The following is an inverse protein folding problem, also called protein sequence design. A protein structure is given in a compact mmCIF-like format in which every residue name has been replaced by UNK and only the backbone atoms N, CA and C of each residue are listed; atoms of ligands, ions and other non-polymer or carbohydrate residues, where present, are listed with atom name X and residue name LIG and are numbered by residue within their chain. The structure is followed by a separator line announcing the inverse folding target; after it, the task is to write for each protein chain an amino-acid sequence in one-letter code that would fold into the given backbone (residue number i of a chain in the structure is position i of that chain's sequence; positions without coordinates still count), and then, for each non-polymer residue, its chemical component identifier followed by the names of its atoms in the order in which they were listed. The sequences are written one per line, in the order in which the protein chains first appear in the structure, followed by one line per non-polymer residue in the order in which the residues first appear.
data_IF_963778937516
#
_entry.id   IF_963778937516
#
_cell.length_a   1.000
_cell.length_b   1.000
_cell.length_c   1.000
_cell.angle_alpha   90.00
_cell.angle_beta   90.00
_cell.angle_gamma   90.00
#
_symmetry.space_group_name_H-M   'P 1'
#
loop_
_entity.id
_entity.type
_entity.pdbx_description
1 polymer ?
#
# COMPACT_ATOMS: atom_id res chain seq x y z
N UNK A 1 -28.80 5.54 7.49
CA UNK A 1 -27.46 5.87 6.88
C UNK A 1 -27.31 5.15 5.61
N UNK A 2 -25.54 5.44 5.16
CA UNK A 2 -25.23 5.35 3.63
C UNK A 2 -24.85 3.97 3.68
N UNK A 3 -24.59 3.20 2.57
CA UNK A 3 -24.08 1.96 2.25
C UNK A 3 -22.60 1.68 3.50
N UNK A 4 -22.01 2.48 4.33
CA UNK A 4 -21.10 2.46 5.15
C UNK A 4 -21.10 2.63 6.66
N UNK A 5 -22.36 2.96 7.13
CA UNK A 5 -22.88 3.45 8.38
C UNK A 5 -23.57 2.19 8.93
N UNK A 6 -23.66 2.22 10.02
CA UNK A 6 -23.98 1.39 11.04
C UNK A 6 -24.80 1.72 12.68
N UNK A 7 -25.26 1.21 13.22
CA UNK A 7 -25.81 1.27 14.41
C UNK A 7 -25.30 0.10 15.27
N UNK A 8 -24.46 0.42 16.12
CA UNK A 8 -23.97 -0.71 17.72
C UNK A 8 -24.77 -0.28 18.50
N UNK A 9 -25.60 -1.52 19.16
CA UNK A 9 -26.14 -1.29 20.97
C UNK A 9 -25.63 -2.59 21.51
N UNK A 10 -25.08 -2.45 22.86
CA UNK A 10 -24.42 -3.23 24.03
C UNK A 10 -25.18 -3.02 24.75
N UNK A 11 -26.07 -4.06 25.45
CA UNK A 11 -26.94 -4.05 26.46
C UNK A 11 -26.66 -4.95 27.74
N UNK A 12 -27.42 -5.45 28.81
CA UNK A 12 -26.86 -6.67 29.76
C UNK A 12 -27.40 -7.84 28.83
N UNK A 13 -28.49 -7.76 27.82
CA UNK A 13 -28.90 -9.32 27.25
C UNK A 13 -27.92 -9.38 25.75
N UNK A 14 -27.62 -8.51 25.50
CA UNK A 14 -26.74 -8.88 24.09
C UNK A 14 -26.05 -7.38 23.20
N UNK A 15 -25.14 -8.53 22.30
CA UNK A 15 -24.32 -7.17 21.61
C UNK A 15 -25.18 -7.03 20.20
N UNK A 16 -25.46 -6.13 19.32
CA UNK A 16 -26.50 -6.11 18.39
C UNK A 16 -25.81 -5.01 17.20
N UNK A 17 -25.36 -5.40 16.41
CA UNK A 17 -24.42 -4.45 14.92
C UNK A 17 -25.91 -4.75 13.82
N UNK A 18 -26.15 -3.74 13.11
CA UNK A 18 -26.92 -3.55 12.11
C UNK A 18 -26.30 -2.68 11.61
N UNK A 19 -26.69 -2.70 9.95
CA UNK A 19 -26.41 -1.93 9.19
C UNK A 19 -26.50 -2.12 7.54
N UNK A 20 -26.91 -1.16 6.82
CA UNK A 20 -27.44 -1.40 5.12
C UNK A 20 -26.42 -1.83 4.77
N UNK A 21 -25.40 -2.43 5.31
CA UNK A 21 -24.34 -3.40 3.98
C UNK A 21 -23.59 -3.94 4.55
N UNK A 22 -22.61 -5.05 4.48
CA UNK A 22 -21.38 -5.12 4.55
C UNK A 22 -20.02 -4.48 5.03
N UNK A 23 -20.18 -3.05 4.31
CA UNK A 23 -18.69 -2.62 4.51
C UNK A 23 -19.50 -1.62 6.31
N UNK A 24 -20.68 -1.05 6.11
CA UNK A 24 -21.10 -0.91 7.49
C UNK A 24 -20.90 -2.25 8.90
N UNK A 25 -21.65 -2.94 8.38
CA UNK A 25 -21.17 -3.97 9.50
C UNK A 25 -19.73 -4.24 9.91
N UNK A 26 -19.10 -4.42 9.14
CA UNK A 26 -17.72 -4.57 9.24
C UNK A 26 -17.08 -3.29 9.92
N UNK A 27 -17.57 -1.99 10.05
CA UNK A 27 -17.08 -0.60 10.64
C UNK A 27 -17.47 -0.94 11.83
N UNK A 28 -18.72 -1.26 12.07
CA UNK A 28 -19.28 -1.54 13.57
C UNK A 28 -18.31 -2.54 14.24
N UNK A 29 -18.14 -3.83 13.37
CA UNK A 29 -17.28 -4.78 14.15
C UNK A 29 -15.78 -3.94 15.05
N UNK A 30 -15.37 -3.04 13.90
CA UNK A 30 -14.31 -2.13 14.55
C UNK A 30 -14.68 -1.59 16.02
N UNK A 31 -15.87 -0.47 16.04
CA UNK A 31 -16.07 0.36 16.79
C UNK A 31 -16.29 -0.92 18.34
N UNK A 32 -17.00 -2.16 18.30
CA UNK A 32 -16.94 -2.78 19.02
C UNK A 32 -15.23 -3.32 19.57
N UNK A 33 -14.23 -3.44 18.75
CA UNK A 33 -12.80 -4.22 18.80
C UNK A 33 -12.81 -3.08 19.53
N UNK A 34 -12.89 -1.60 19.38
CA UNK A 34 -11.56 -0.46 19.81
C UNK A 34 -12.59 -0.38 21.28
N UNK A 35 -13.46 -1.11 22.02
CA UNK A 35 -14.19 -0.96 23.47
C UNK A 35 -12.99 -2.24 24.07
N UNK A 36 -12.53 -3.05 23.64
CA UNK A 36 -11.97 -4.13 24.32
C UNK A 36 -10.69 -3.66 24.79
N UNK A 37 -10.13 -4.35 25.62
CA UNK A 37 -8.97 -3.90 26.06
C UNK A 37 -7.96 -4.28 25.41
N UNK A 38 -6.38 -3.24 25.24
CA UNK A 38 -5.30 -3.35 24.59
C UNK A 38 -5.06 -4.84 24.73
N UNK A 39 -5.08 -5.71 26.10
CA UNK A 39 -4.14 -7.36 25.83
C UNK A 39 -5.01 -8.05 24.73
N UNK A 40 -6.42 -7.49 24.34
CA UNK A 40 -6.98 -8.24 23.43
C UNK A 40 -6.00 -8.46 22.10
N UNK A 41 -5.26 -7.99 21.53
CA UNK A 41 -4.32 -7.46 20.74
C UNK A 41 -3.07 -8.21 21.36
N UNK A 42 -2.95 -8.59 21.97
CA UNK A 42 -1.39 -9.19 22.22
C UNK A 42 -1.36 -10.37 22.83
N UNK A 43 -2.71 -11.52 23.25
CA UNK A 43 -2.00 -12.72 23.94
C UNK A 43 -3.58 -13.15 23.45
N UNK A 44 -3.65 -14.37 23.62
CA UNK A 44 -4.63 -15.97 23.36
C UNK A 44 -5.28 -14.78 24.53
N UNK A 45 -7.00 -14.84 24.74
CA UNK A 45 -7.62 -14.54 26.01
C UNK A 45 -7.89 -15.49 26.61
N UNK A 46 -7.82 -15.28 28.19
CA UNK A 46 -7.56 -16.42 28.88
C UNK A 46 -8.86 -15.66 30.57
N UNK A 47 -9.86 -14.69 30.00
CA UNK A 47 -10.43 -14.32 30.64
C UNK A 47 -11.89 -13.39 30.31
N UNK A 48 -13.10 -13.41 30.75
CA UNK A 48 -14.03 -12.47 30.35
C UNK A 48 -13.44 -11.38 29.97
N UNK A 49 -14.22 -10.50 28.99
CA UNK A 49 -14.12 -9.15 28.39
C UNK A 49 -15.42 -8.16 28.71
N UNK A 50 -15.14 -7.45 29.42
CA UNK A 50 -16.35 -6.62 30.09
C UNK A 50 -16.33 -5.54 28.94
N UNK A 51 -17.85 -5.29 28.41
CA UNK A 51 -17.94 -4.19 27.32
C UNK A 51 -19.10 -3.03 28.00
N UNK A 52 -18.66 -1.79 27.78
CA UNK A 52 -19.66 -1.08 28.42
C UNK A 52 -20.84 -0.89 27.51
N UNK A 53 -22.41 -0.93 28.33
CA UNK A 53 -23.06 -0.20 27.85
C UNK A 53 -23.56 1.07 26.93
N UNK A 54 -23.96 0.77 25.36
CA UNK A 54 -23.16 1.66 24.66
C UNK A 54 -24.70 1.58 23.59
N UNK A 55 -25.30 3.03 22.92
CA UNK A 55 -25.84 2.90 21.85
C UNK A 55 -24.86 3.83 20.66
N UNK A 56 -24.28 3.58 19.51
CA UNK A 56 -23.83 3.96 18.50
C UNK A 56 -24.47 3.97 17.28
N UNK A 57 -24.84 5.35 16.96
CA UNK A 57 -25.11 5.55 15.47
C UNK A 57 -24.23 6.25 14.44
N UNK A 58 -23.32 5.65 13.79
CA UNK A 58 -22.25 6.08 12.82
C UNK A 58 -22.36 6.37 11.63
N UNK A 59 -21.28 6.75 10.58
CA UNK A 59 -21.57 6.60 9.42
C UNK A 59 -20.45 8.01 9.04
N UNK A 60 -19.39 7.28 7.86
CA UNK A 60 -17.73 8.26 7.45
C UNK A 60 -18.96 9.30 6.94
N UNK A 61 -18.58 11.12 6.81
CA UNK A 61 -18.07 12.14 6.03
C UNK A 61 -18.43 12.13 5.12
N UNK A 62 -16.59 11.43 4.69
CA UNK A 62 -16.22 11.31 3.40
C UNK A 62 -16.04 9.98 2.60
N UNK A 63 -16.67 9.54 1.44
CA UNK A 63 -16.49 8.05 0.77
C UNK A 63 -15.31 8.05 0.93
N UNK A 64 -14.64 8.37 0.13
CA UNK A 64 -13.06 7.99 0.26
C UNK A 64 -12.76 8.47 1.16
N UNK A 65 -11.18 7.44 2.08
CA UNK A 65 -10.79 7.62 3.31
C UNK A 65 -9.32 6.52 2.70
N UNK A 66 -8.33 7.34 2.17
CA UNK A 66 -7.29 6.90 1.64
C UNK A 66 -6.30 6.69 2.10
N UNK A 67 -5.31 6.18 2.53
CA UNK A 67 -3.58 6.06 2.52
C UNK A 67 -2.65 5.64 1.74
N UNK A 68 -1.70 6.23 1.46
CA UNK A 68 -0.29 5.92 0.49
C UNK A 68 0.55 5.14 0.71
N UNK A 69 1.59 4.23 0.46
CA UNK A 69 2.57 3.35 0.19
C UNK A 69 3.32 3.40 -0.45
N UNK A 70 4.31 3.91 -1.02
CA UNK A 70 5.49 3.94 -1.22
C UNK A 70 6.32 2.99 -1.52
N UNK A 71 5.99 1.92 -2.24
CA UNK A 71 7.03 0.34 -2.21
C UNK A 71 8.26 0.40 -2.73
N UNK A 72 8.37 1.46 -3.82
CA UNK A 72 9.62 1.78 -4.63
C UNK A 72 10.22 2.31 -4.13
N UNK A 73 10.67 3.20 -3.24
CA UNK A 73 11.85 4.15 -2.90
C UNK A 73 12.55 2.31 -1.31
N UNK A 74 11.52 2.38 -0.71
CA UNK A 74 11.74 0.78 -0.21
C UNK A 74 10.75 -0.16 0.10
N UNK A 75 10.84 -1.07 -0.55
CA UNK A 75 9.99 -2.07 -0.33
C UNK A 75 9.69 -2.61 1.17
N UNK A 76 8.00 -3.32 0.99
CA UNK A 76 7.79 -3.64 2.72
C UNK A 76 7.47 -5.52 2.02
N UNK A 77 7.84 -6.31 3.10
CA UNK A 77 7.33 -7.16 2.66
C UNK A 77 5.88 -8.12 2.72
N UNK A 78 5.34 -8.98 1.99
CA UNK A 78 3.92 -8.72 2.09
C UNK A 78 3.22 -9.24 3.73
N UNK A 79 3.54 -9.56 4.73
CA UNK A 79 3.80 -9.49 6.03
C UNK A 79 3.17 -8.69 6.43
N UNK A 80 3.99 -7.44 6.25
CA UNK A 80 3.91 -5.96 6.54
C UNK A 80 2.94 -5.08 6.03
N UNK A 81 2.83 -5.42 4.32
CA UNK A 81 1.45 -5.03 3.93
C UNK A 81 0.01 -5.56 4.14
N UNK A 82 -0.04 -6.37 4.35
CA UNK A 82 -1.41 -6.82 5.45
C UNK A 82 -1.24 -6.65 6.71
N UNK A 83 -0.20 -6.16 7.42
CA UNK A 83 -0.60 -5.79 8.68
C UNK A 83 -0.55 -4.20 8.49
N UNK A 84 -0.11 -3.51 7.70
CA UNK A 84 -0.79 -1.92 7.27
C UNK A 84 -2.20 -2.16 7.12
N UNK A 85 -3.00 -3.01 5.95
CA UNK A 85 -4.35 -3.15 5.38
C UNK A 85 -5.17 -3.56 6.83
N UNK A 86 -4.55 -4.14 8.14
CA UNK A 86 -5.35 -4.35 9.23
C UNK A 86 -5.67 -3.06 9.71
N UNK A 87 -4.29 -2.29 10.04
CA UNK A 87 -4.03 -0.93 10.95
C UNK A 87 -5.45 -0.31 9.79
N UNK A 88 -4.94 0.09 8.50
CA UNK A 88 -6.18 1.03 8.07
C UNK A 88 -7.67 0.27 8.27
N UNK A 89 -7.99 -0.84 7.78
CA UNK A 89 -9.45 -1.45 8.42
C UNK A 89 -9.81 -0.88 9.72
N UNK A 90 -8.83 -1.02 10.74
CA UNK A 90 -9.31 -0.86 12.47
C UNK A 90 -9.48 0.61 12.49
N UNK A 91 -9.17 1.80 11.61
CA UNK A 91 -9.78 3.06 11.60
C UNK A 91 -10.27 3.29 10.47
N UNK A 92 -10.85 2.57 9.87
CA UNK A 92 -11.87 2.26 8.89
C UNK A 92 -11.69 3.22 7.71
N UNK A 93 -10.49 3.15 7.55
CA UNK A 93 -10.34 3.63 6.05
C UNK A 93 -10.69 2.86 4.97
N UNK A 94 -10.86 3.29 3.49
CA UNK A 94 -11.52 1.93 3.20
C UNK A 94 -10.32 1.91 1.19
N UNK A 95 -9.99 2.73 1.40
CA UNK A 95 -9.06 3.29 0.09
C UNK A 95 -6.87 2.71 0.88
N UNK A 96 -6.67 2.14 -0.22
CA UNK A 96 -5.13 1.57 0.14
C UNK A 96 -4.07 1.79 -1.56
N UNK A 97 -4.00 3.32 -1.58
CA UNK A 97 -3.23 3.62 -3.07
C UNK A 97 -2.06 2.91 -2.55
N UNK A 98 -1.45 2.21 -3.88
CA UNK A 98 -0.39 1.89 -3.58
C UNK A 98 0.21 2.09 -4.88
N UNK A 99 1.90 2.79 -4.59
CA UNK A 99 3.01 2.76 -5.39
C UNK A 99 3.62 2.44 -5.55
N UNK A 100 3.66 1.42 -7.13
CA UNK A 100 4.29 0.23 -7.32
C UNK A 100 5.73 0.66 -8.16
N UNK A 101 6.26 1.75 -8.55
CA UNK A 101 7.11 2.15 -9.59
C UNK A 101 7.12 3.11 -9.50
N UNK A 102 8.54 3.68 -10.04
CA UNK A 102 9.55 4.84 -9.67
C UNK A 102 10.84 4.94 -9.93
N UNK A 103 11.77 5.53 -9.84
CA UNK A 103 12.95 5.68 -10.72
C UNK A 103 14.11 4.68 -9.94
N UNK A 104 13.87 4.52 -8.64
CA UNK A 104 14.37 3.61 -7.82
C UNK A 104 13.94 2.25 -7.62
N UNK A 105 12.86 1.84 -8.28
CA UNK A 105 12.89 0.61 -8.77
C UNK A 105 11.37 0.23 -9.40
N UNK A 106 10.94 -0.89 -10.03
CA UNK A 106 10.08 -1.46 -10.32
C UNK A 106 9.49 -2.42 -9.50
N UNK A 107 8.13 -2.20 -8.99
CA UNK A 107 7.83 -3.48 -7.65
C UNK A 107 6.43 -4.39 -8.06
N UNK A 108 6.29 -4.61 -9.46
CA UNK A 108 5.23 -5.50 -9.61
C UNK A 108 5.71 -6.85 -10.86
N UNK A 109 5.28 -8.05 -11.15
CA UNK A 109 5.55 -8.80 -11.97
C UNK A 109 4.41 -8.66 -13.00
N UNK A 110 5.18 -8.07 -13.96
CA UNK A 110 5.03 -8.21 -15.73
C UNK A 110 5.17 -9.43 -16.66
N UNK A 111 4.25 -9.96 -17.21
CA UNK A 111 5.13 -10.91 -17.59
C UNK A 111 5.43 -10.67 -19.06
N UNK A 112 4.67 -10.00 -19.85
CA UNK A 112 5.00 -9.78 -21.06
C UNK A 112 6.70 -8.57 -20.65
N UNK A 113 6.90 -7.94 -19.98
CA UNK A 113 8.00 -7.38 -19.97
C UNK A 113 8.33 -7.49 -18.61
N UNK A 114 9.19 -9.00 -18.93
CA UNK A 114 10.25 -9.48 -17.34
C UNK A 114 11.54 -8.55 -17.07
N UNK A 115 11.75 -7.97 -17.86
CA UNK A 115 13.17 -7.24 -17.50
C UNK A 115 12.50 -6.01 -16.63
N UNK A 116 11.83 -5.63 -16.49
CA UNK A 116 11.18 -4.88 -15.36
C UNK A 116 11.30 -5.18 -14.07
N UNK A 117 11.34 -6.23 -13.60
CA UNK A 117 11.37 -7.07 -12.47
C UNK A 117 13.13 -7.71 -12.36
N UNK A 118 13.27 -7.75 -13.55
CA UNK A 118 14.83 -8.78 -13.60
C UNK A 118 16.08 -7.61 -13.47
N UNK A 119 15.53 -6.57 -14.15
CA UNK A 119 16.58 -5.05 -14.06
C UNK A 119 15.99 -4.33 -13.03
N UNK A 120 14.87 -3.93 -13.52
CA UNK A 120 14.16 -2.28 -12.94
C UNK A 120 14.19 -2.64 -11.32
N UNK A 121 13.85 -4.31 -10.92
CA UNK A 121 13.40 -4.11 -9.36
C UNK A 121 14.54 -3.98 -8.55
N UNK A 122 16.33 -3.51 -9.10
CA UNK A 122 17.14 -3.80 -8.34
C UNK A 122 18.29 -2.28 -8.57
N UNK A 123 18.48 -1.65 -7.82
CA UNK A 123 19.38 -0.82 -7.95
C UNK A 123 21.35 -1.12 -7.15
N UNK A 124 21.55 -0.46 -7.21
CA UNK A 124 23.36 -1.24 -6.73
C UNK A 124 23.71 -0.75 -5.31
N UNK A 125 22.93 0.80 -5.23
CA UNK A 125 23.39 1.05 -3.90
C UNK A 125 21.95 2.37 -3.41
N UNK A 126 22.38 2.50 -2.04
CA UNK A 126 20.96 3.62 -1.60
C UNK A 126 21.37 4.67 -1.18
N UNK A 127 21.32 6.05 -1.37
CA UNK A 127 22.48 7.04 -0.99
C UNK A 127 21.96 7.28 0.76
N UNK A 128 23.09 7.43 1.12
CA UNK A 128 23.07 7.71 2.78
C UNK A 128 22.27 8.98 2.81
N UNK A 129 21.45 9.24 4.10
CA UNK A 129 20.73 11.07 4.23
C UNK A 129 20.10 11.25 2.77
N UNK A 130 20.37 12.91 2.40
CA UNK A 130 19.45 13.68 1.39
C UNK A 130 20.41 13.75 0.47
N UNK A 131 19.90 14.19 -0.94
CA UNK A 131 20.32 14.17 -1.82
C UNK A 131 20.80 15.82 -1.58
N UNK A 132 20.57 16.44 -1.17
CA UNK A 132 21.11 17.82 -0.84
C UNK A 132 22.56 18.19 0.11
N UNK A 133 22.57 17.08 0.38
CA UNK A 133 24.25 17.26 1.14
C UNK A 133 25.61 16.53 0.25
N UNK A 134 26.27 16.96 -0.06
CA UNK A 134 27.72 17.27 -0.36
C UNK A 134 28.71 16.66 0.48
N UNK A 135 29.74 15.79 -0.02
CA UNK A 135 29.78 14.85 -1.09
C UNK A 135 28.16 13.85 -0.99
N UNK A 136 27.80 13.53 -2.32
CA UNK A 136 26.74 12.44 -2.10
C UNK A 136 27.91 10.89 -1.16
N UNK A 137 27.17 10.24 -0.78
CA UNK A 137 27.69 9.18 -0.27
C UNK A 137 26.47 7.73 -0.20
N UNK A 138 26.98 6.79 -0.48
CA UNK A 138 26.03 5.33 -0.95
C UNK A 138 26.44 4.87 0.24
N UNK A 139 25.59 3.86 0.31
CA UNK A 139 25.84 2.52 1.54
C UNK A 139 26.84 1.37 0.78
N UNK A 140 26.86 1.12 -0.87
CA UNK A 140 26.93 0.44 -1.46
C UNK A 140 26.78 -1.16 -1.64
N UNK A 141 25.51 -1.21 -0.83
CA UNK A 141 24.41 -2.58 -1.06
C UNK A 141 23.28 -2.43 -2.18
N UNK A 142 23.69 -3.79 -2.73
CA UNK A 142 22.46 -3.89 -3.71
C UNK A 142 20.92 -3.66 -2.93
N UNK A 143 20.32 -3.24 -3.49
CA UNK A 143 18.46 -3.17 -2.79
C UNK A 143 17.98 -3.04 -4.00
N UNK A 144 16.89 -4.27 -3.68
CA UNK A 144 15.62 -4.64 -4.54
C UNK A 144 14.74 -5.55 -4.15
N UNK A 145 13.90 -6.23 -5.02
CA UNK A 145 12.88 -7.17 -5.12
C UNK A 145 11.48 -6.60 -5.40
N UNK A 146 10.62 -7.65 -5.88
CA UNK A 146 9.12 -7.40 -6.20
C UNK A 146 8.22 -8.00 -5.81
N UNK A 147 6.41 -7.89 -5.99
CA UNK A 147 5.81 -8.52 -5.78
C UNK A 147 5.53 -9.50 -6.89
N UNK A 148 5.68 -10.75 -6.86
CA UNK A 148 4.77 -11.68 -7.92
C UNK A 148 3.19 -11.38 -7.90
N UNK A 149 2.79 -12.09 -9.43
CA UNK A 149 1.47 -11.69 -9.05
C UNK A 149 0.08 -12.41 -8.60
N UNK A 150 0.57 -13.55 -7.98
CA UNK A 150 0.34 -14.35 -6.74
C UNK A 150 0.34 -13.49 -5.29
N UNK A 151 1.30 -12.93 -4.77
CA UNK A 151 1.53 -12.50 -3.80
C UNK A 151 0.40 -10.68 -4.05
N UNK A 152 0.47 -10.21 -5.35
CA UNK A 152 -0.57 -8.85 -5.48
C UNK A 152 -2.06 -9.64 -5.10
N UNK A 153 -2.03 -10.72 -5.90
CA UNK A 153 -3.55 -11.13 -5.44
C UNK A 153 -4.02 -11.66 -4.92
N UNK A 154 -3.00 -12.24 -3.66
CA UNK A 154 -3.27 -12.26 -1.87
C UNK A 154 -3.88 -10.96 -1.31
N UNK A 155 -2.74 -10.37 -1.22
CA UNK A 155 -2.76 -8.69 -0.62
C UNK A 155 -4.41 -8.20 -1.22
N UNK A 156 -4.27 -8.38 -2.54
CA UNK A 156 -6.04 -7.47 -3.02
C UNK A 156 -6.82 -8.26 -2.55
N UNK A 157 -6.83 -9.83 -2.46
CA UNK A 157 -8.21 -10.65 -1.72
C UNK A 157 -8.26 -10.14 -0.17
N UNK A 158 -6.91 -10.04 0.16
CA UNK A 158 -6.40 -9.87 1.83
C UNK A 158 -7.00 -8.09 2.03
N UNK A 159 -7.04 -7.58 1.08
CA UNK A 159 -7.73 -6.03 1.22
C UNK A 159 -8.89 -5.85 1.54
N UNK A 160 -9.66 -6.59 0.64
CA UNK A 160 -11.18 -7.01 0.03
C UNK A 160 -12.25 -7.76 1.29
N UNK A 161 -11.26 -8.43 1.93
CA UNK A 161 -11.76 -9.21 3.05
C UNK A 161 -12.18 -7.60 4.30
N UNK A 162 -11.54 -6.95 4.19
CA UNK A 162 -11.65 -5.63 5.37
C UNK A 162 -11.80 -5.17 4.82
N UNK A 163 -12.72 -4.87 3.51
CA UNK A 163 -13.52 -3.72 2.78
C UNK A 163 -12.62 -2.63 2.56
N UNK A 164 -11.34 -2.89 2.16
CA UNK A 164 -10.61 -1.90 1.34
C UNK A 164 -10.18 -2.20 0.12
N UNK A 165 -10.25 -1.35 -0.79
CA UNK A 165 -9.92 -1.25 -2.55
C UNK A 165 -8.58 -0.80 -2.31
N UNK A 166 -8.31 -1.47 -3.68
CA UNK A 166 -6.59 -1.22 -3.72
C UNK A 166 -6.50 -0.64 -4.97
N UNK A 167 -6.21 0.99 -4.93
CA UNK A 167 -5.63 1.37 -6.48
C UNK A 167 -3.72 1.27 -6.38
N UNK A 168 -3.53 0.59 -7.59
CA UNK A 168 -2.34 0.54 -8.24
C UNK A 168 -2.52 1.55 -8.78
N UNK A 169 -0.36 2.24 -8.39
CA UNK A 169 -0.47 2.89 -9.08
C UNK A 169 1.26 2.66 -10.07
N UNK A 170 1.29 3.41 -11.44
CA UNK A 170 2.09 2.57 -12.34
C UNK A 170 2.11 4.11 -12.80
N UNK A 171 3.91 5.01 -12.24
CA UNK A 171 3.66 6.17 -12.42
C UNK A 171 4.28 6.23 -14.23
N UNK A 172 3.72 7.30 -14.76
CA UNK A 172 4.29 7.99 -16.00
C UNK A 172 3.45 9.26 -16.14
N UNK A 173 4.45 9.79 -17.22
CA UNK A 173 5.40 9.75 -18.05
C UNK A 173 6.92 9.93 -17.13
N UNK A 174 7.11 10.65 -16.30
CA UNK A 174 8.37 10.87 -14.96
C UNK A 174 8.13 9.80 -14.05
N UNK A 175 8.86 9.68 -13.09
CA UNK A 175 9.48 8.62 -11.93
C UNK A 175 9.65 6.90 -13.14
N UNK A 176 10.32 6.68 -14.18
CA UNK A 176 10.14 5.94 -15.09
C UNK A 176 11.72 5.62 -15.16
N UNK A 177 12.98 6.02 -14.57
CA UNK A 177 14.19 5.42 -14.56
C UNK A 177 14.67 3.81 -14.55
N UNK A 178 13.41 2.65 -13.49
CA UNK A 178 13.54 1.94 -13.34
C UNK A 178 13.26 1.11 -14.26
N UNK A 179 12.22 1.67 -15.25
CA UNK A 179 11.42 1.35 -16.87
C UNK A 179 12.58 1.11 -17.67
N UNK A 180 13.30 2.28 -17.74
CA UNK A 180 13.90 2.86 -18.87
C UNK A 180 15.64 2.20 -18.80
N UNK A 181 16.24 1.49 -17.79
CA UNK A 181 17.21 0.72 -17.47
C UNK A 181 16.52 -0.39 -17.71
N UNK A 182 15.68 -1.26 -17.69
CA UNK A 182 15.16 -2.31 -18.29
C UNK A 182 14.96 -2.18 -19.84
N UNK A 183 14.34 -1.11 -20.11
CA UNK A 183 13.89 -0.80 -21.80
C UNK A 183 14.12 0.22 -22.06
N UNK A 184 15.30 0.59 -22.81
CA UNK A 184 15.58 2.21 -23.20
C UNK A 184 15.34 2.42 -24.21
N UNK A 185 15.00 1.45 -24.92
CA UNK A 185 13.91 1.68 -26.33
C UNK A 185 12.84 2.54 -26.13
N UNK A 186 11.92 2.88 -24.63
CA UNK A 186 11.30 3.98 -24.22
C UNK A 186 11.16 5.04 -23.92
N UNK A 187 12.90 5.95 -23.97
CA UNK A 187 13.06 6.82 -23.76
C UNK A 187 13.15 7.43 -24.99
N UNK A 188 13.52 8.85 -24.73
CA UNK A 188 13.43 9.84 -25.95
C UNK A 188 15.17 10.24 -26.17
N UNK A 189 16.23 9.91 -25.63
CA UNK A 189 17.22 10.35 -25.19
C UNK A 189 18.17 8.97 -25.20
N UNK A 190 19.42 8.82 -25.63
CA UNK A 190 20.38 7.67 -25.76
C UNK A 190 20.94 7.64 -24.41
N UNK A 191 20.70 6.09 -24.27
CA UNK A 191 21.48 5.85 -22.34
C UNK A 191 22.61 5.84 -22.65
N UNK A 192 23.45 4.73 -21.53
CA UNK A 192 22.82 4.17 -20.87
C UNK A 192 21.62 4.41 -19.85
N UNK A 193 20.79 4.07 -19.70
CA UNK A 193 19.88 4.27 -18.12
C UNK A 193 20.63 3.10 -17.29
N UNK A 194 20.03 3.72 -15.66
CA UNK A 194 20.19 2.80 -14.48
C UNK A 194 19.23 2.96 -13.75
N UNK A 195 19.14 2.11 -12.85
CA UNK A 195 18.12 2.85 -11.98
C UNK A 195 18.48 3.08 -10.26
N UNK A 196 18.36 4.25 -10.27
CA UNK A 196 19.12 5.16 -9.15
C UNK A 196 19.09 4.82 -8.09
N UNK A 197 20.33 4.96 -7.10
CA UNK A 197 20.26 5.04 -5.87
C UNK A 197 19.80 6.65 -5.04
N UNK A 198 19.64 7.39 -5.73
CA UNK A 198 19.15 8.90 -5.28
C UNK A 198 17.87 9.25 -5.45
N UNK A 199 17.48 9.83 -4.55
CA UNK A 199 16.35 10.99 -4.31
C UNK A 199 16.49 12.03 -4.89
N UNK A 200 15.27 12.70 -5.78
CA UNK A 200 15.08 13.57 -6.26
C UNK A 200 14.31 13.35 -7.54
N UNK A 201 14.01 14.30 -8.49
CA UNK A 201 13.33 14.59 -9.81
C UNK A 201 14.10 14.32 -10.58
N UNK A 202 13.83 13.45 -11.66
CA UNK A 202 15.07 12.87 -12.80
C UNK A 202 14.19 13.41 -14.10
N UNK A 203 15.12 14.08 -15.15
CA UNK A 203 14.60 14.54 -16.37
C UNK A 203 14.39 13.54 -17.48
N UNK A 204 15.15 12.37 -17.35
CA UNK A 204 14.31 10.94 -18.40
C UNK A 204 13.73 10.58 -18.30
N UNK A 205 12.48 10.73 -19.02
CA UNK A 205 11.24 9.87 -18.94
C UNK A 205 10.77 9.27 -20.32
N UNK A 206 9.33 8.53 -20.10
CA UNK A 206 9.04 7.81 -21.26
C UNK A 206 8.75 9.04 -22.65
N UNK A 207 9.29 8.50 -23.58
CA UNK A 207 9.07 8.93 -24.72
C UNK A 207 7.74 8.87 -25.62
N UNK A 208 7.21 9.86 -25.65
CA UNK A 208 5.48 10.14 -26.08
C UNK A 208 5.45 9.57 -27.69
N UNK A 209 5.79 7.97 -28.22
CA UNK A 209 6.02 7.56 -29.29
C UNK A 209 4.82 6.44 -29.35
N UNK A 210 4.89 6.23 -30.18
CA UNK A 210 3.60 4.81 -30.62
C UNK A 210 4.04 3.63 -30.05
N UNK A 211 4.83 3.37 -29.80
CA UNK A 211 5.49 2.00 -29.19
C UNK A 211 5.63 1.66 -27.55
N UNK A 212 5.52 3.22 -27.30
CA UNK A 212 5.29 3.43 -26.04
C UNK A 212 3.72 2.74 -25.41
N UNK A 213 2.98 3.13 -26.31
CA UNK A 213 1.34 3.99 -25.88
C UNK A 213 0.97 2.15 -26.04
#
# INVERSE_FOLDING_TARGET
LNSEGYRLKVHSDGIQIQANSAKGLFYGVQSLLQMFPPTFYKSVITSEIIVSGVEITDQPRFPYRGMHLDVSRHMFPVCFIKRYIDLLAMYKYNTFHWHLTDDQGWRIEIKQYPKLTEIGAFRDSTLVGHSDKLPLKYDGEPYGGYYTREQVKDIVQYASDRMIAIIPEIEMPGHTLAALAAYPEYACTEGPFHVVGEWGVFEDIYCPKEETF
#
